data_IF_689804476914
#
_entry.id   IF_689804476914
#
_cell.length_a   1.000
_cell.length_b   1.000
_cell.length_c   1.000
_cell.angle_alpha   90.00
_cell.angle_beta   90.00
_cell.angle_gamma   90.00
#
_symmetry.space_group_name_H-M   'P 1'
#
loop_
_entity.id
_entity.type
_entity.pdbx_description
1 polymer ?
#
# COMPACT_ATOMS: atom_id res chain seq x y z
N UNK A 1 -13.28 -46.65 35.41
CA UNK A 1 -14.21 -46.03 34.58
C UNK A 1 -14.13 -44.52 34.62
N UNK A 2 -14.01 -43.37 33.90
CA UNK A 2 -14.44 -42.13 33.83
C UNK A 2 -13.60 -41.43 34.90
N UNK A 3 -12.18 -40.76 34.99
CA UNK A 3 -12.47 -39.41 34.49
C UNK A 3 -11.22 -39.58 33.28
N UNK A 4 -11.15 -40.36 32.43
CA UNK A 4 -10.78 -39.71 30.72
C UNK A 4 -11.88 -38.98 30.84
N UNK A 5 -11.11 -37.69 30.16
CA UNK A 5 -11.84 -36.35 29.03
C UNK A 5 -12.07 -35.55 30.13
N UNK A 6 -11.28 -34.17 30.67
CA UNK A 6 -11.60 -32.58 30.70
C UNK A 6 -10.34 -32.03 30.86
N UNK A 7 -9.13 -32.18 29.65
CA UNK A 7 -8.21 -31.75 30.09
C UNK A 7 -7.18 -31.14 28.61
N UNK A 8 -7.91 -31.69 27.87
CA UNK A 8 -7.24 -31.44 26.27
C UNK A 8 -8.28 -30.44 25.55
N UNK A 9 -9.22 -29.62 26.52
CA UNK A 9 -10.08 -28.88 25.63
C UNK A 9 -9.65 -27.47 25.99
N UNK A 10 -8.94 -26.78 26.07
CA UNK A 10 -8.72 -25.30 26.10
C UNK A 10 -7.45 -24.67 24.91
N UNK A 11 -7.85 -24.36 24.50
CA UNK A 11 -7.63 -23.23 23.21
C UNK A 11 -6.43 -23.76 22.41
N UNK A 12 -6.95 -24.81 21.67
CA UNK A 12 -5.92 -24.25 20.12
C UNK A 12 -6.59 -23.15 19.59
N UNK A 13 -5.92 -21.86 20.27
CA UNK A 13 -5.46 -20.31 19.98
C UNK A 13 -5.44 -20.33 18.25
N UNK A 14 -5.96 -19.70 17.76
CA UNK A 14 -6.31 -19.47 16.37
C UNK A 14 -5.54 -19.44 16.21
N UNK A 15 -4.76 -19.84 15.12
CA UNK A 15 -3.82 -19.67 13.78
C UNK A 15 -3.61 -18.60 12.81
N UNK A 16 -4.18 -17.57 13.87
CA UNK A 16 -3.70 -16.21 12.42
C UNK A 16 -2.45 -16.55 11.71
N UNK A 17 -2.44 -16.75 10.46
CA UNK A 17 -1.08 -16.57 9.39
C UNK A 17 -0.99 -15.20 9.68
N UNK A 18 -0.10 -15.16 10.67
CA UNK A 18 0.73 -13.69 10.05
C UNK A 18 1.57 -13.95 8.77
N UNK A 19 0.85 -13.38 7.41
CA UNK A 19 2.19 -13.34 6.65
C UNK A 19 3.04 -13.05 6.90
N UNK A 20 4.00 -14.23 6.62
CA UNK A 20 5.21 -13.91 6.80
C UNK A 20 5.92 -12.70 5.49
N UNK A 21 5.71 -11.30 6.01
CA UNK A 21 6.19 -10.25 5.58
C UNK A 21 8.08 -10.68 4.84
N UNK A 22 7.83 -10.26 3.63
CA UNK A 22 8.95 -10.80 2.99
C UNK A 22 10.33 -10.04 3.93
N UNK A 23 11.12 -11.11 4.62
CA UNK A 23 12.67 -10.29 4.90
C UNK A 23 13.02 -10.32 3.52
N UNK A 24 12.57 -8.79 3.03
CA UNK A 24 13.59 -8.18 2.41
C UNK A 24 14.65 -7.73 3.54
N UNK A 25 16.20 -8.19 3.28
CA UNK A 25 17.37 -7.22 3.98
C UNK A 25 16.85 -6.23 4.71
N UNK A 26 16.30 -5.52 5.39
CA UNK A 26 15.66 -4.57 6.39
C UNK A 26 16.75 -4.17 7.15
N UNK A 27 17.68 -3.23 6.63
CA UNK A 27 18.43 -2.54 7.72
C UNK A 27 17.68 -1.90 9.01
N UNK A 28 17.95 -2.38 10.08
CA UNK A 28 17.27 -2.25 11.24
C UNK A 28 17.20 -0.97 11.87
N UNK A 29 16.86 0.17 10.25
CA UNK A 29 16.58 1.44 10.56
C UNK A 29 15.16 1.61 11.02
N UNK A 30 14.02 0.42 11.40
CA UNK A 30 12.80 0.69 11.92
C UNK A 30 13.01 0.53 13.41
N UNK A 31 14.20 0.34 14.06
CA UNK A 31 14.24 0.26 15.13
C UNK A 31 14.78 1.51 16.20
N UNK A 32 14.93 2.41 15.04
CA UNK A 32 15.54 3.85 15.44
C UNK A 32 14.34 4.73 15.65
N UNK A 33 14.27 5.49 17.00
CA UNK A 33 13.18 5.83 17.74
C UNK A 33 12.67 7.32 17.10
N UNK A 34 14.07 8.14 16.36
CA UNK A 34 13.99 9.48 15.60
C UNK A 34 14.00 9.07 14.86
N UNK A 35 12.66 10.20 14.26
CA UNK A 35 12.37 10.17 12.97
C UNK A 35 13.13 10.54 12.10
N UNK A 36 14.08 11.72 11.96
CA UNK A 36 15.20 11.45 11.27
C UNK A 36 16.28 11.31 10.95
N UNK A 37 16.58 10.29 12.15
CA UNK A 37 17.49 8.99 12.17
C UNK A 37 16.90 7.88 11.16
N UNK A 38 15.93 7.44 11.61
CA UNK A 38 15.48 6.73 10.64
C UNK A 38 15.52 6.25 9.46
N UNK A 39 14.86 8.12 9.07
CA UNK A 39 14.41 8.62 7.64
C UNK A 39 16.46 8.51 7.04
N UNK A 40 17.55 9.17 7.36
CA UNK A 40 18.81 9.17 6.84
C UNK A 40 18.67 7.53 6.74
N UNK A 41 18.79 6.32 7.71
CA UNK A 41 18.96 5.27 7.82
C UNK A 41 18.39 4.58 6.27
N UNK A 42 17.00 4.96 6.16
CA UNK A 42 16.35 4.59 4.46
C UNK A 42 17.32 5.06 3.62
N UNK A 43 17.08 6.12 3.56
CA UNK A 43 17.89 7.02 2.70
C UNK A 43 19.57 6.56 2.40
N UNK A 44 20.35 5.93 3.46
CA UNK A 44 21.28 5.16 3.35
C UNK A 44 21.58 4.03 2.47
N UNK A 45 20.60 3.19 3.19
CA UNK A 45 20.36 2.01 2.89
C UNK A 45 19.94 1.89 1.28
N UNK A 46 18.72 2.61 1.12
CA UNK A 46 18.36 2.51 -0.56
C UNK A 46 18.77 3.64 -0.90
N UNK A 47 20.55 4.34 -1.33
CA UNK A 47 20.74 5.34 -2.34
C UNK A 47 19.71 5.18 -3.36
N UNK A 48 19.50 6.82 -4.12
CA UNK A 48 18.70 6.76 -5.09
C UNK A 48 19.72 6.48 -6.43
N UNK A 49 19.33 5.57 -6.98
CA UNK A 49 20.22 4.96 -7.99
C UNK A 49 19.69 6.19 -8.86
N UNK A 50 21.16 6.81 -9.31
CA UNK A 50 21.13 8.09 -10.52
C UNK A 50 20.87 7.57 -11.88
N UNK A 51 20.54 6.20 -11.79
CA UNK A 51 20.09 5.84 -13.71
C UNK A 51 18.16 6.23 -13.26
N UNK A 52 18.39 7.37 -13.90
CA UNK A 52 17.16 8.28 -14.26
C UNK A 52 16.61 6.58 -14.68
N UNK A 53 15.64 6.12 -14.21
CA UNK A 53 14.14 5.21 -15.13
C UNK A 53 13.97 6.71 -16.37
N UNK A 54 14.93 6.16 -17.11
CA UNK A 54 13.90 6.32 -18.31
C UNK A 54 12.31 6.07 -18.59
N UNK A 55 11.70 7.42 -17.95
CA UNK A 55 9.77 7.47 -17.69
C UNK A 55 9.93 6.72 -19.19
N UNK A 56 10.12 5.33 -19.49
CA UNK A 56 9.10 4.57 -20.26
C UNK A 56 7.73 4.60 -19.43
N UNK A 57 7.59 6.03 -19.19
CA UNK A 57 5.68 5.56 -20.13
C UNK A 57 5.79 5.25 -21.51
N UNK A 58 6.28 3.68 -21.34
CA UNK A 58 5.76 2.93 -22.77
C UNK A 58 4.34 2.62 -22.17
N UNK A 59 3.47 3.67 -22.15
CA UNK A 59 1.97 3.52 -22.64
C UNK A 59 1.74 2.73 -23.79
N UNK A 60 2.74 2.82 -24.46
CA UNK A 60 2.67 1.62 -25.65
C UNK A 60 2.53 0.21 -25.32
N UNK A 61 2.39 0.02 -24.26
CA UNK A 61 2.24 -1.40 -24.05
C UNK A 61 0.92 -1.72 -22.99
N UNK A 62 0.08 -0.39 -22.66
CA UNK A 62 -1.25 -0.87 -21.56
C UNK A 62 -2.04 0.18 -22.49
N UNK A 63 -3.14 -0.79 -22.65
CA UNK A 63 -4.07 -0.01 -23.85
C UNK A 63 -4.64 1.52 -23.20
N UNK A 64 -5.09 2.44 -23.75
CA UNK A 64 -5.56 3.85 -23.17
C UNK A 64 -6.38 3.68 -22.12
N UNK A 65 -6.20 3.89 -20.74
CA UNK A 65 -7.23 3.81 -19.79
C UNK A 65 -8.41 4.58 -20.10
N UNK A 66 -9.72 3.63 -20.18
CA UNK A 66 -10.94 4.19 -20.39
C UNK A 66 -11.23 4.59 -18.94
N UNK A 67 -11.30 5.31 -18.26
CA UNK A 67 -11.66 5.67 -17.59
C UNK A 67 -13.59 5.28 -17.70
N UNK A 68 -14.10 4.75 -16.57
CA UNK A 68 -15.79 4.45 -16.33
C UNK A 68 -16.65 5.92 -16.26
N UNK A 69 -16.29 7.08 -15.73
CA UNK A 69 -16.77 7.71 -15.06
C UNK A 69 -17.04 8.74 -16.23
N UNK A 70 -16.44 9.00 -17.25
CA UNK A 70 -16.21 10.62 -18.25
C UNK A 70 -17.53 10.37 -18.34
N UNK A 71 -18.92 9.61 -18.77
CA UNK A 71 -20.50 9.81 -19.03
C UNK A 71 -20.64 10.59 -17.68
N UNK A 72 -20.62 10.08 -16.49
CA UNK A 72 -21.17 10.75 -15.25
C UNK A 72 -20.56 12.03 -14.80
N UNK A 73 -18.87 12.47 -15.39
CA UNK A 73 -18.38 14.11 -15.62
C UNK A 73 -19.14 14.17 -16.34
N UNK A 74 -19.16 14.20 -17.60
CA UNK A 74 -19.70 15.13 -18.73
C UNK A 74 -21.40 15.44 -17.91
N UNK A 75 -21.82 14.75 -17.07
CA UNK A 75 -23.76 15.10 -16.97
C UNK A 75 -23.43 15.67 -15.90
N UNK A 76 -22.49 15.44 -14.52
CA UNK A 76 -22.04 16.72 -13.43
C UNK A 76 -21.81 17.78 -14.32
N UNK A 77 -20.71 18.02 -14.73
CA UNK A 77 -20.02 19.48 -15.76
C UNK A 77 -21.01 19.80 -16.61
N UNK A 78 -21.83 19.11 -17.36
CA UNK A 78 -23.39 20.19 -17.79
C UNK A 78 -24.11 20.67 -16.48
N UNK A 79 -24.30 20.08 -15.53
CA UNK A 79 -25.56 20.46 -14.50
C UNK A 79 -24.46 21.48 -13.86
N UNK A 80 -23.00 21.62 -13.26
CA UNK A 80 -22.44 22.39 -13.05
C UNK A 80 -21.99 23.81 -14.02
N UNK A 81 -22.09 23.98 -15.38
CA UNK A 81 -22.10 24.92 -16.18
C UNK A 81 -23.51 25.99 -15.86
N UNK A 82 -24.45 25.77 -15.36
CA UNK A 82 -25.25 26.93 -15.11
C UNK A 82 -25.12 26.96 -13.75
N UNK A 83 -24.05 26.53 -13.03
CA UNK A 83 -23.95 28.13 -11.79
C UNK A 83 -22.70 28.86 -11.82
N UNK A 84 -22.93 29.89 -11.42
CA UNK A 84 -21.83 30.70 -11.59
C UNK A 84 -21.35 30.84 -9.91
N UNK A 85 -19.84 30.06 -10.29
CA UNK A 85 -18.72 29.61 -9.14
C UNK A 85 -18.16 31.62 -8.83
N UNK A 86 -18.98 32.27 -8.37
CA UNK A 86 -18.54 33.89 -8.07
C UNK A 86 -17.80 33.95 -9.25
N UNK A 87 -17.46 35.46 -8.92
CA UNK A 87 -16.79 36.31 -10.07
C UNK A 87 -16.04 37.42 -8.56
#
# INVERSE_FOLDING_TARGET
MRTLLVALAFGTFAQGTFAQGALAAESDCRAIESSSGRLACYDAAFPPILKKPSAVENDAFRPPYKDPFVAEEARTAAKLKNICRGC
#
